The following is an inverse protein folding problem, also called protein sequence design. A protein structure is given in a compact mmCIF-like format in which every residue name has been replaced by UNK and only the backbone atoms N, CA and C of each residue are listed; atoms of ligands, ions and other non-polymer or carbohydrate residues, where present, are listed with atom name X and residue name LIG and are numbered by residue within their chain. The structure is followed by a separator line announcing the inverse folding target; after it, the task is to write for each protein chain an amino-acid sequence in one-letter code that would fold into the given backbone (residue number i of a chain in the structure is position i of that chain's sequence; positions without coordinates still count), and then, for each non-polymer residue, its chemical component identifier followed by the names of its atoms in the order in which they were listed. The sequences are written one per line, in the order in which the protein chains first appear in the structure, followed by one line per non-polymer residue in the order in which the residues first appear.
data_IF_717188124076
#
_entry.id   IF_717188124076
#
_cell.length_a   1.000
_cell.length_b   1.000
_cell.length_c   1.000
_cell.angle_alpha   90.00
_cell.angle_beta   90.00
_cell.angle_gamma   90.00
#
_symmetry.space_group_name_H-M   'P 1'
#
loop_
_entity.id
_entity.type
_entity.pdbx_description
1 polymer ?
#
# COMPACT_ATOMS: atom_id res chain seq x y z
N UNK A 1 41.65 -34.76 31.89
CA UNK A 1 40.50 -35.42 31.44
C UNK A 1 39.17 -35.04 31.98
N UNK A 2 38.98 -35.05 33.01
CA UNK A 2 37.70 -34.53 33.34
C UNK A 2 37.25 -33.08 33.57
N UNK A 3 37.92 -32.05 33.42
CA UNK A 3 37.57 -31.01 32.60
C UNK A 3 37.12 -30.67 31.26
N UNK A 4 37.63 -31.22 30.43
CA UNK A 4 37.07 -31.25 28.88
C UNK A 4 35.91 -32.28 28.85
N UNK A 5 35.71 -33.29 29.63
CA UNK A 5 34.21 -33.78 30.18
C UNK A 5 33.06 -33.19 30.55
N UNK A 6 33.43 -32.38 31.36
CA UNK A 6 32.69 -31.20 32.33
C UNK A 6 32.42 -30.21 31.06
N UNK A 7 33.23 -29.67 30.62
CA UNK A 7 32.48 -28.78 29.64
C UNK A 7 31.79 -29.02 28.17
N UNK A 8 32.07 -30.16 27.62
CA UNK A 8 31.40 -30.77 27.04
C UNK A 8 30.17 -31.18 27.26
N UNK A 9 29.81 -31.48 28.23
CA UNK A 9 28.39 -31.80 28.97
C UNK A 9 27.52 -30.75 28.84
N UNK A 10 27.97 -29.45 29.28
CA UNK A 10 27.02 -28.12 29.39
C UNK A 10 27.12 -27.56 27.81
N UNK A 11 27.95 -27.83 27.17
CA UNK A 11 27.42 -27.75 25.70
C UNK A 11 27.08 -28.34 25.05
N UNK A 12 26.64 -29.54 24.81
CA UNK A 12 25.79 -30.64 24.52
C UNK A 12 24.13 -29.91 25.35
N UNK A 13 24.14 -29.62 26.21
CA UNK A 13 22.76 -29.59 26.71
C UNK A 13 22.48 -28.08 26.59
N UNK A 14 23.45 -27.21 26.19
CA UNK A 14 23.02 -25.73 25.30
C UNK A 14 22.64 -26.02 24.14
N UNK A 15 23.14 -27.33 23.25
CA UNK A 15 22.73 -27.17 21.24
C UNK A 15 21.21 -28.20 21.85
N UNK A 16 21.21 -28.72 22.83
CA UNK A 16 19.63 -29.33 22.60
C UNK A 16 18.64 -28.32 23.38
N UNK A 17 18.96 -27.60 24.42
CA UNK A 17 18.36 -26.48 24.68
C UNK A 17 17.68 -25.52 23.58
N UNK A 18 18.50 -25.04 22.74
CA UNK A 18 18.61 -24.19 21.41
C UNK A 18 17.99 -24.89 20.29
N UNK A 19 18.29 -26.28 20.17
CA UNK A 19 17.36 -27.11 19.30
C UNK A 19 15.92 -27.23 19.44
N UNK A 20 15.47 -27.30 20.70
CA UNK A 20 13.89 -27.31 20.78
C UNK A 20 13.51 -26.14 21.10
N UNK A 21 14.37 -24.81 21.22
CA UNK A 21 13.59 -23.45 21.34
C UNK A 21 13.79 -22.93 20.10
N UNK A 22 14.24 -23.01 18.98
CA UNK A 22 14.22 -22.78 17.52
C UNK A 22 12.63 -22.88 16.92
N UNK A 23 12.68 -24.22 16.82
CA UNK A 23 11.10 -24.24 16.17
C UNK A 23 9.94 -23.42 16.46
N UNK A 24 9.78 -23.25 17.95
CA UNK A 24 8.92 -22.59 18.92
C UNK A 24 8.93 -21.35 18.77
N UNK A 25 10.13 -20.67 18.53
CA UNK A 25 10.05 -19.13 18.09
C UNK A 25 9.83 -19.04 16.83
N UNK A 26 10.20 -19.19 16.01
CA UNK A 26 9.55 -19.76 14.50
C UNK A 26 8.02 -19.86 14.49
N UNK A 27 7.37 -20.39 14.89
CA UNK A 27 6.14 -20.91 14.84
C UNK A 27 5.39 -19.56 15.51
N UNK A 28 5.81 -19.32 16.41
CA UNK A 28 5.18 -18.23 17.32
C UNK A 28 5.48 -16.65 16.50
N UNK A 29 6.31 -16.53 16.05
CA UNK A 29 6.87 -15.50 14.77
C UNK A 29 5.31 -15.89 13.99
N UNK A 30 5.42 -16.43 13.13
CA UNK A 30 4.39 -16.57 12.34
C UNK A 30 3.02 -16.48 12.68
N UNK A 31 2.52 -17.24 13.75
CA UNK A 31 1.37 -16.95 14.40
C UNK A 31 0.94 -15.38 14.64
N UNK A 32 2.17 -14.37 15.28
CA UNK A 32 1.98 -12.97 15.46
C UNK A 32 1.53 -12.54 13.96
N UNK A 33 2.85 -12.74 13.26
CA UNK A 33 2.09 -12.05 11.87
C UNK A 33 0.95 -12.26 11.56
N UNK A 34 0.10 -13.47 11.11
CA UNK A 34 -1.02 -14.12 10.87
C UNK A 34 -1.99 -12.86 12.09
N UNK A 35 -1.75 -12.40 13.17
CA UNK A 35 -2.45 -12.28 13.94
C UNK A 35 -2.88 -10.54 13.73
N UNK A 36 -1.39 -10.44 13.02
CA UNK A 36 -1.56 -8.99 12.86
C UNK A 36 -2.07 -8.64 11.37
N UNK A 37 -2.17 -9.42 10.23
CA UNK A 37 -2.58 -9.51 9.48
C UNK A 37 -4.40 -9.34 9.69
N UNK A 38 -4.56 -10.45 10.40
CA UNK A 38 -6.15 -10.54 11.09
C UNK A 38 -6.18 -9.06 11.29
N UNK A 39 -5.60 -8.73 12.25
CA UNK A 39 -5.82 -7.03 12.99
C UNK A 39 -6.65 -6.15 12.05
N UNK A 40 -5.23 -6.06 11.02
CA UNK A 40 -5.57 -4.88 9.67
C UNK A 40 -6.88 -5.25 8.73
N UNK A 41 -7.45 -6.74 8.71
CA UNK A 41 -8.44 -6.79 8.00
C UNK A 41 -9.49 -6.49 8.74
N UNK A 42 -9.30 -6.93 10.20
CA UNK A 42 -10.17 -6.01 11.38
C UNK A 42 -10.15 -4.55 10.98
N UNK A 43 -9.05 -3.63 11.18
CA UNK A 43 -9.24 -2.51 11.11
C UNK A 43 -10.04 -1.73 9.86
N UNK A 44 -9.88 -2.91 9.10
CA UNK A 44 -10.46 -2.38 7.30
C UNK A 44 -11.81 -2.43 7.95
N UNK A 45 -12.59 -3.64 7.89
CA UNK A 45 -13.92 -4.12 8.88
C UNK A 45 -14.23 -3.04 9.37
N UNK A 46 -13.82 -2.35 10.44
CA UNK A 46 -14.42 -1.14 11.41
C UNK A 46 -14.73 -0.27 10.46
N UNK A 47 -13.93 0.17 9.54
CA UNK A 47 -13.52 1.39 8.90
C UNK A 47 -14.67 1.28 7.73
N UNK A 48 -14.97 -0.03 7.45
CA UNK A 48 -16.14 -0.64 6.49
C UNK A 48 -17.42 0.04 6.91
N UNK A 49 -17.50 -0.98 8.18
CA UNK A 49 -19.15 0.16 8.96
C UNK A 49 -19.17 0.84 9.27
N UNK A 50 -18.10 1.94 9.34
CA UNK A 50 -18.23 3.25 9.78
C UNK A 50 -18.51 3.91 8.76
N UNK A 51 -18.01 3.37 7.12
CA UNK A 51 -18.32 4.17 6.24
C UNK A 51 -19.53 3.49 5.75
N UNK A 52 -20.31 2.62 5.95
CA UNK A 52 -21.93 2.25 5.66
C UNK A 52 -22.92 3.12 6.49
N UNK A 53 -22.75 3.28 8.06
CA UNK A 53 -23.33 3.80 8.76
C UNK A 53 -23.07 5.28 8.38
N UNK A 54 -22.44 6.21 8.09
CA UNK A 54 -21.97 7.50 7.67
C UNK A 54 -22.97 7.34 6.15
N UNK A 55 -22.74 6.67 5.10
CA UNK A 55 -23.15 6.99 3.92
C UNK A 55 -24.44 5.78 3.84
N UNK A 56 -24.32 4.87 4.47
CA UNK A 56 -25.89 3.48 4.51
C UNK A 56 -25.63 2.83 2.95
N UNK A 57 -24.22 2.81 2.22
CA UNK A 57 -24.01 1.93 1.53
C UNK A 57 -22.39 1.61 1.97
N UNK A 58 -21.99 1.15 1.03
CA UNK A 58 -20.21 0.28 0.65
C UNK A 58 -19.66 1.51 0.18
N UNK A 59 -18.61 1.43 0.17
CA UNK A 59 -18.00 2.71 -0.91
C UNK A 59 -18.26 2.08 -2.74
N UNK A 60 -17.99 2.74 -3.22
CA UNK A 60 -17.82 2.33 -4.57
C UNK A 60 -16.40 1.64 -4.25
N UNK A 61 -16.17 0.10 -5.19
CA UNK A 61 -14.74 -0.49 -5.48
C UNK A 61 -13.76 0.64 -6.29
N UNK A 62 -14.46 1.09 -6.86
CA UNK A 62 -13.72 2.45 -7.99
C UNK A 62 -14.62 3.20 -8.32
N UNK A 63 -14.53 4.54 -8.80
CA UNK A 63 -15.17 5.64 -9.46
C UNK A 63 -14.55 5.69 -10.58
N UNK A 64 -15.82 5.34 -11.55
CA UNK A 64 -14.77 4.97 -13.21
C UNK A 64 -16.05 6.47 -13.80
N UNK A 65 -14.77 7.58 -14.45
CA UNK A 65 -15.68 8.28 -15.41
C UNK A 65 -16.17 7.74 -16.32
N UNK A 66 -17.06 8.63 -17.04
CA UNK A 66 -17.63 8.58 -18.32
C UNK A 66 -16.71 7.98 -19.54
N UNK A 67 -15.44 8.96 -19.61
CA UNK A 67 -14.53 9.04 -20.23
C UNK A 67 -13.70 7.50 -20.29
N UNK A 68 -13.99 6.93 -19.02
CA UNK A 68 -13.20 5.73 -18.44
C UNK A 68 -11.69 6.15 -17.62
N UNK A 69 -11.71 7.15 -17.31
CA UNK A 69 -10.63 7.46 -16.10
C UNK A 69 -11.09 7.50 -14.98
N UNK A 70 -9.74 6.13 -14.60
CA UNK A 70 -10.21 5.72 -13.45
C UNK A 70 -9.79 6.75 -12.39
N UNK A 71 -10.67 7.13 -11.22
CA UNK A 71 -10.69 7.89 -10.36
C UNK A 71 -10.26 7.00 -8.88
N UNK A 72 -10.46 7.30 -7.76
CA UNK A 72 -9.92 6.28 -6.48
C UNK A 72 -10.65 5.50 -6.40
N UNK A 73 -10.32 4.13 -5.93
CA UNK A 73 -10.77 3.16 -5.18
C UNK A 73 -10.96 3.37 -3.94
N UNK A 74 -11.71 1.98 -3.52
CA UNK A 74 -12.24 1.74 -2.25
C UNK A 74 -11.82 1.87 -0.87
N UNK A 75 -10.34 1.75 -1.18
CA UNK A 75 -10.03 2.08 0.07
C UNK A 75 -9.05 3.34 0.29
N UNK A 76 -8.93 4.44 -0.79
CA UNK A 76 -9.08 5.93 -0.62
C UNK A 76 -10.26 6.35 0.32
N UNK A 77 -11.59 5.75 0.17
CA UNK A 77 -12.69 6.29 0.80
C UNK A 77 -12.95 5.68 2.15
N UNK A 78 -12.30 4.95 2.59
CA UNK A 78 -11.76 4.57 4.33
C UNK A 78 -11.22 5.24 5.13
N UNK A 79 -10.23 6.22 4.43
CA UNK A 79 -9.38 6.77 4.67
C UNK A 79 -9.81 7.43 5.97
N UNK A 80 -10.67 8.30 6.18
CA UNK A 80 -11.26 8.79 7.15
C UNK A 80 -11.65 8.11 8.25
N UNK A 81 -12.26 7.00 7.91
CA UNK A 81 -12.61 5.84 9.20
C UNK A 81 -11.34 4.90 9.69
N UNK A 82 -10.23 5.13 8.84
CA UNK A 82 -9.10 4.64 9.15
C UNK A 82 -8.35 5.34 9.81
N UNK A 83 -8.69 5.42 11.36
CA UNK A 83 -7.60 6.03 12.54
C UNK A 83 -7.57 7.71 12.34
N UNK A 84 -8.94 8.11 11.42
CA UNK A 84 -9.36 9.57 11.27
C UNK A 84 -7.87 10.06 10.41
N UNK A 85 -7.14 9.53 9.11
CA UNK A 85 -6.15 9.80 8.66
C UNK A 85 -6.11 11.07 7.86
N UNK A 86 -5.35 12.13 7.96
CA UNK A 86 -4.89 13.27 7.66
C UNK A 86 -5.20 13.36 5.98
N UNK A 87 -4.57 12.13 5.32
CA UNK A 87 -4.32 11.89 3.94
C UNK A 87 -5.04 12.01 3.22
N UNK A 88 -6.44 11.54 3.53
CA UNK A 88 -7.84 11.63 2.80
C UNK A 88 -8.11 13.16 2.09
N UNK A 89 -7.61 13.94 3.02
CA UNK A 89 -8.01 15.70 3.00
C UNK A 89 -6.71 16.46 1.57
N UNK A 90 -5.48 15.79 1.68
CA UNK A 90 -4.77 15.74 0.51
C UNK A 90 -4.69 15.16 -1.15
N UNK A 91 -6.18 14.29 -0.89
CA UNK A 91 -6.06 13.61 -2.03
C UNK A 91 -7.36 14.77 -2.92
N UNK A 92 -6.88 14.99 -4.22
CA UNK A 92 -7.75 15.72 -5.00
C UNK A 92 -9.14 14.38 -5.63
N UNK A 93 -10.05 14.72 -5.49
CA UNK A 93 -11.18 13.64 -6.05
C UNK A 93 -11.46 14.20 -6.98
N UNK A 94 -11.20 15.16 -8.53
CA UNK A 94 -11.46 15.59 -9.37
C UNK A 94 -10.34 15.17 -9.82
N UNK A 95 -9.54 14.75 -10.19
CA UNK A 95 -8.01 13.83 -10.76
C UNK A 95 -7.99 12.45 -10.25
N UNK A 96 -7.33 11.77 -11.58
CA UNK A 96 -7.26 9.96 -11.17
C UNK A 96 -6.49 10.03 -10.33
N UNK A 97 -6.50 9.12 -10.15
CA UNK A 97 -5.71 8.51 -8.92
C UNK A 97 -4.42 8.02 -8.78
N UNK A 98 -3.67 8.31 -9.86
CA UNK A 98 -2.32 8.10 -10.51
C UNK A 98 -1.95 9.66 -10.25
N UNK A 99 -2.42 10.14 -10.58
CA UNK A 99 -2.36 11.96 -11.42
C UNK A 99 -1.34 13.06 -9.94
N UNK A 100 -0.28 12.96 -10.58
CA UNK A 100 0.88 13.77 -9.75
C UNK A 100 0.11 14.62 -8.96
N UNK A 101 -0.75 15.51 -8.81
CA UNK A 101 -1.69 15.66 -7.51
C UNK A 101 -1.62 14.70 -6.43
N UNK A 102 -2.04 13.33 -6.63
CA UNK A 102 -2.13 12.88 -5.60
C UNK A 102 -0.94 11.52 -4.83
N UNK A 103 0.18 11.84 -5.74
CA UNK A 103 1.15 10.73 -5.85
C UNK A 103 1.77 10.85 -4.48
N UNK A 104 1.69 11.73 -3.39
CA UNK A 104 2.55 12.37 -2.15
C UNK A 104 1.35 11.55 -1.44
N UNK A 105 0.52 11.33 -1.68
CA UNK A 105 -0.30 9.97 -0.75
C UNK A 105 -0.26 8.71 -1.22
N UNK A 106 -0.38 8.75 -2.67
CA UNK A 106 -1.03 7.66 -3.03
C UNK A 106 0.61 6.18 -3.63
N UNK A 107 1.59 7.39 -3.31
CA UNK A 107 2.85 6.72 -2.90
C UNK A 107 3.22 6.49 -1.52
N UNK A 108 2.59 6.26 -0.26
CA UNK A 108 2.43 6.13 0.99
C UNK A 108 2.31 5.09 1.29
N UNK A 109 3.31 4.15 2.15
CA UNK A 109 2.66 2.49 2.02
C UNK A 109 1.75 2.92 3.72
N UNK A 110 0.95 1.99 3.45
CA UNK A 110 0.10 1.72 4.76
C UNK A 110 0.65 0.46 5.42
N UNK A 111 0.68 0.60 6.92
CA UNK A 111 1.20 -0.80 7.37
C UNK A 111 -0.59 -1.42 7.67
N UNK A 112 -1.23 -1.00 7.82
CA UNK A 112 -2.97 -1.69 7.89
C UNK A 112 -3.00 -2.46 6.47
N UNK A 113 -2.69 -1.94 5.14
CA UNK A 113 -3.25 -2.39 4.35
C UNK A 113 -1.71 -3.61 3.78
N UNK A 114 -1.08 -3.72 4.27
CA UNK A 114 0.07 -4.68 4.09
C UNK A 114 0.14 -6.06 5.16
N UNK A 115 -0.03 -7.29 4.67
CA UNK A 115 0.35 -8.61 5.20
C UNK A 115 1.70 -8.23 5.45
N UNK A 116 2.39 -8.75 7.07
CA UNK A 116 3.15 -8.31 7.47
C UNK A 116 4.63 -9.38 6.98
N UNK A 117 3.90 -10.31 6.47
CA UNK A 117 5.19 -11.36 6.25
C UNK A 117 5.70 -11.37 4.34
N UNK A 118 4.77 -10.36 4.27
CA UNK A 118 5.24 -10.16 2.17
C UNK A 118 5.83 -8.88 2.58
N UNK A 119 6.60 -9.11 1.27
CA UNK A 119 8.24 -8.32 1.48
C UNK A 119 8.17 -7.03 0.06
N UNK A 120 6.43 -6.84 -0.52
CA UNK A 120 6.86 -6.18 -1.94
C UNK A 120 5.51 -5.02 -0.89
N UNK A 121 6.37 -3.87 -1.08
CA UNK A 121 5.10 -2.52 -0.43
C UNK A 121 5.07 -1.84 -1.45
N UNK A 122 5.75 -1.74 -2.62
CA UNK A 122 5.58 -0.72 -3.73
C UNK A 122 5.84 -1.43 -4.89
N UNK A 123 5.44 -0.44 -5.81
CA UNK A 123 5.20 -0.77 -7.62
C UNK A 123 6.90 -0.40 -8.10
N UNK A 124 7.47 -0.66 -8.95
CA UNK A 124 8.34 -0.17 -10.06
C UNK A 124 7.94 0.94 -10.12
N UNK A 125 7.37 2.03 -9.50
CA UNK A 125 6.75 3.34 -10.24
C UNK A 125 6.40 3.97 -8.62
N UNK A 126 6.41 3.07 -7.55
CA UNK A 126 6.58 4.42 -6.76
C UNK A 126 5.53 4.27 -5.40
N UNK A 127 4.46 3.59 -6.20
CA UNK A 127 2.74 3.40 -5.91
C UNK A 127 2.66 2.55 -4.05
N UNK A 128 2.52 3.23 -3.14
CA UNK A 128 2.31 2.04 -2.53
C UNK A 128 1.41 0.83 -2.66
N UNK A 129 1.51 -0.20 -2.13
CA UNK A 129 0.49 -2.03 -2.25
C UNK A 129 -0.54 -2.19 -1.26
N UNK A 130 -1.23 -2.73 -1.85
CA UNK A 130 -2.27 -3.51 -0.89
C UNK A 130 -1.62 -5.06 -0.81
N UNK A 131 -1.80 -5.98 0.15
CA UNK A 131 -2.19 -6.67 0.20
C UNK A 131 -3.48 -7.82 0.71
N UNK A 132 -4.63 -6.70 0.47
CA UNK A 132 -6.08 -7.15 0.23
C UNK A 132 -6.64 -6.55 -0.67
N UNK A 133 -7.62 -7.39 -1.40
CA UNK A 133 -8.31 -7.31 -2.40
C UNK A 133 -10.04 -6.85 -1.97
N UNK A 134 -10.34 -6.61 -2.63
CA UNK A 134 -12.29 -6.67 -2.38
C UNK A 134 -13.06 -7.82 -2.74
N UNK A 135 -14.04 -8.13 -2.15
CA UNK A 135 -15.32 -8.72 -3.35
C UNK A 135 -15.83 -8.26 -4.44
N UNK A 136 -15.42 -8.84 -5.92
CA UNK A 136 -16.10 -7.79 -6.87
C UNK A 136 -17.64 -7.68 -6.77
N UNK A 137 -18.66 -8.59 -5.86
CA UNK A 137 -20.09 -8.14 -5.92
C UNK A 137 -20.23 -7.11 -5.16
N UNK A 138 -19.00 -6.79 -4.23
CA UNK A 138 -19.78 -5.60 -3.23
C UNK A 138 -18.78 -4.15 -3.93
N UNK A 139 -17.70 -4.35 -4.62
CA UNK A 139 -16.52 -3.73 -4.51
C UNK A 139 -16.32 -3.52 -6.13
N UNK A 140 -17.31 -3.37 -7.26
CA UNK A 140 -17.28 -3.34 -8.08
C UNK A 140 -17.30 -1.79 -8.63
N UNK A 141 -16.84 -1.99 -10.36
CA UNK A 141 -17.21 -0.49 -10.56
C UNK A 141 -18.34 0.45 -10.63
N UNK A 142 -18.36 1.88 -9.92
CA UNK A 142 -19.38 2.57 -9.79
C UNK A 142 -20.90 2.14 -8.70
N UNK A 143 -20.33 1.26 -7.93
CA UNK A 143 -20.90 0.66 -7.07
C UNK A 143 -21.55 1.31 -5.63
N UNK A 144 -22.54 1.13 -5.33
CA UNK A 144 -23.35 1.36 -3.92
C UNK A 144 -23.93 0.14 -3.40
N UNK A 145 -23.66 -0.85 -2.84
CA UNK A 145 -24.06 -1.82 -2.62
C UNK A 145 -24.49 -1.74 -0.64
N UNK A 146 -25.42 -1.99 -0.47
CA UNK A 146 -26.23 -1.87 0.74
C UNK A 146 -26.18 -3.39 1.57
N UNK A 147 -26.49 -3.27 2.91
CA UNK A 147 -26.66 -4.19 3.61
C UNK A 147 -28.07 -5.09 2.99
N UNK A 148 -28.75 -4.25 2.89
CA UNK A 148 -30.26 -5.14 2.64
C UNK A 148 -30.24 -6.04 1.48
N UNK A 149 -29.37 -6.27 0.69
CA UNK A 149 -28.93 -6.57 -0.82
C UNK A 149 -28.18 -7.59 -0.87
N UNK A 150 -27.66 -8.11 0.59
CA UNK A 150 -26.88 -9.01 1.41
C UNK A 150 -27.80 -10.43 1.79
N UNK A 151 -28.61 -11.09 1.02
CA UNK A 151 -29.71 -11.80 1.07
C UNK A 151 -29.70 -13.16 1.42
N UNK A 152 -28.08 -13.39 1.91
CA UNK A 152 -27.60 -14.57 2.90
C UNK A 152 -27.41 -13.99 4.56
N UNK A 153 -27.25 -12.45 4.89
CA UNK A 153 -26.63 -11.77 6.25
C UNK A 153 -25.55 -11.52 5.59
N UNK A 154 -25.03 -10.24 6.86
CA UNK A 154 -23.43 -10.15 6.45
C UNK A 154 -22.39 -10.90 7.10
N UNK A 155 -22.82 -11.82 7.86
CA UNK A 155 -22.06 -12.78 8.07
C UNK A 155 -21.72 -14.01 7.08
N UNK A 156 -22.58 -13.92 6.38
CA UNK A 156 -22.15 -15.00 5.20
C UNK A 156 -21.66 -14.21 3.77
N UNK A 157 -21.02 -12.64 3.65
CA UNK A 157 -21.00 -12.14 2.86
C UNK A 157 -20.03 -11.49 3.08
N UNK A 158 -18.79 -11.88 2.29
CA UNK A 158 -17.21 -12.06 2.72
C UNK A 158 -17.21 -10.48 1.90
N UNK A 159 -15.90 -9.76 1.96
CA UNK A 159 -16.05 -8.25 1.96
C UNK A 159 -14.56 -8.05 1.00
N UNK A 160 -13.77 -8.36 1.59
CA UNK A 160 -12.32 -8.55 1.71
C UNK A 160 -11.28 -9.58 1.98
N UNK A 161 -10.26 -9.85 1.33
CA UNK A 161 -9.08 -10.67 1.66
C UNK A 161 -7.85 -10.46 1.12
N UNK A 162 -6.77 -11.49 1.91
CA UNK A 162 -5.47 -11.17 1.33
C UNK A 162 -5.60 -11.93 0.51
N UNK A 163 -4.52 -11.04 -0.50
CA UNK A 163 -4.17 -11.60 -2.10
C UNK A 163 -2.81 -13.06 -2.26
N UNK A 164 -2.59 -13.43 -2.77
CA UNK A 164 -1.25 -14.32 -3.01
C UNK A 164 -0.01 -13.39 -3.99
N UNK A 165 -0.71 -12.48 -4.30
CA UNK A 165 0.38 -12.17 -5.30
C UNK A 165 -0.37 -10.96 -6.06
N UNK A 166 0.02 -10.88 -7.47
CA UNK A 166 -0.45 -9.52 -7.96
C UNK A 166 -1.02 -8.10 -7.93
N UNK A 167 0.13 -7.95 -6.60
CA UNK A 167 -0.60 -6.93 -5.47
C UNK A 167 -0.77 -5.61 -6.44
N UNK A 168 -1.64 -4.75 -6.00
CA UNK A 168 -2.19 -3.50 -6.67
C UNK A 168 -2.29 -2.23 -5.60
N UNK A 169 -1.44 -1.02 -6.39
CA UNK A 169 -1.53 -0.07 -5.64
C UNK A 169 -2.66 0.20 -4.99
N UNK A 170 -2.76 0.50 -3.47
CA UNK A 170 -3.86 0.55 -2.81
C UNK A 170 -4.51 2.02 -3.10
N UNK A 171 -4.53 2.44 -3.79
CA UNK A 171 -5.42 3.41 -4.46
C UNK A 171 -6.40 3.92 -5.85
N UNK A 172 -5.48 2.35 -6.67
CA UNK A 172 -6.64 1.64 -7.72
C UNK A 172 -7.63 1.46 -7.94
N UNK A 173 -8.70 2.18 -8.80
CA UNK A 173 -9.66 2.13 -8.58
C UNK A 173 -10.39 0.73 -8.92
N UNK A 174 -9.59 -0.75 -9.38
CA UNK A 174 -10.00 -1.87 -9.56
C UNK A 174 -8.92 -2.82 -8.03
N UNK A 175 -9.40 -2.44 -7.38
CA UNK A 175 -8.56 -3.63 -6.00
C UNK A 175 -9.61 -4.58 -5.80
N UNK A 176 -10.25 -5.33 -7.07
CA UNK A 176 -10.95 -6.14 -6.36
C UNK A 176 -10.60 -7.27 -7.30
N UNK A 177 -11.19 -9.01 -7.00
CA UNK A 177 -10.59 -10.13 -8.09
C UNK A 177 -11.94 -10.88 -7.50
N UNK A 178 -12.05 -12.29 -8.59
CA UNK A 178 -12.96 -13.27 -7.70
C UNK A 178 -12.39 -14.05 -6.92
N UNK A 179 -12.81 -14.25 -5.72
CA UNK A 179 -12.25 -15.50 -4.56
C UNK A 179 -11.90 -17.04 -5.27
N UNK A 180 -12.41 -17.12 -6.55
CA UNK A 180 -12.02 -18.41 -7.00
C UNK A 180 -12.58 -19.78 -5.91
N UNK A 181 -12.39 -20.81 -6.79
CA UNK A 181 -12.47 -22.15 -5.84
C UNK A 181 -11.62 -22.96 -4.93
N UNK A 182 -10.60 -22.27 -5.03
CA UNK A 182 -8.87 -22.75 -3.81
C UNK A 182 -8.51 -21.39 -3.56
N UNK A 183 -8.08 -21.50 -2.46
CA UNK A 183 -6.92 -20.23 -1.88
C UNK A 183 -5.31 -21.30 -2.37
N UNK A 184 -4.55 -19.89 -2.59
CA UNK A 184 -3.27 -20.13 -2.61
C UNK A 184 -2.87 -20.89 -4.05
N UNK A 185 -3.39 -20.78 -5.27
CA UNK A 185 -3.43 -21.38 -6.65
C UNK A 185 -2.37 -20.81 -7.51
N UNK A 186 -1.81 -19.64 -6.85
CA UNK A 186 -1.31 -18.93 -7.71
C UNK A 186 -1.18 -17.01 -7.46
N UNK A 187 -0.36 -16.36 -7.84
CA UNK A 187 -0.50 -15.38 -8.21
C UNK A 187 -1.70 -14.32 -8.03
N UNK A 188 -2.58 -14.75 -8.71
CA UNK A 188 -4.18 -14.63 -8.89
C UNK A 188 -4.96 -14.79 -7.95
N UNK A 189 -4.48 -15.25 -7.03
CA UNK A 189 -5.78 -15.83 -5.87
C UNK A 189 -5.59 -15.14 -4.49
N UNK A 190 -6.93 -15.23 -3.96
CA UNK A 190 -6.68 -14.92 -2.64
C UNK A 190 -5.77 -16.13 -1.83
N UNK A 191 -5.38 -15.68 -0.52
CA UNK A 191 -4.26 -16.74 0.04
C UNK A 191 -3.07 -15.90 0.64
N UNK A 192 -2.62 -16.72 1.52
CA UNK A 192 -1.02 -16.55 1.34
C UNK A 192 0.00 -17.67 1.70
N UNK A 193 0.03 -18.12 0.43
CA UNK A 193 1.01 -19.66 0.40
C UNK A 193 1.52 -20.16 1.52
N UNK A 194 2.62 -19.33 1.89
CA UNK A 194 3.34 -19.39 3.33
C UNK A 194 2.77 -20.26 4.47
N UNK A 195 1.28 -19.49 4.67
CA UNK A 195 0.48 -19.62 5.86
C UNK A 195 -0.44 -20.64 5.14
N UNK A 196 -0.86 -21.23 4.08
CA UNK A 196 -1.30 -22.76 3.24
C UNK A 196 -2.68 -22.19 3.43
N UNK A 197 -2.89 -20.96 3.49
CA UNK A 197 -4.53 -19.99 3.68
C UNK A 197 -4.27 -18.97 3.75
N UNK A 198 -5.82 -18.14 4.19
CA UNK A 198 -5.76 -17.34 3.92
C UNK A 198 -7.22 -16.32 4.61
N UNK A 199 -6.82 -15.09 5.85
CA UNK A 199 -7.64 -14.61 6.30
C UNK A 199 -8.89 -14.42 4.82
N UNK A 200 -10.05 -14.13 5.65
CA UNK A 200 -11.39 -13.43 4.87
C UNK A 200 -12.01 -12.39 5.90
N UNK A 201 -12.39 -11.04 5.43
CA UNK A 201 -13.27 -10.12 6.26
C UNK A 201 -14.68 -10.50 5.86
N UNK A 202 -15.48 -10.23 6.48
CA UNK A 202 -17.40 -10.57 6.36
C UNK A 202 -17.84 -9.28 6.49
N UNK A 203 -18.88 -8.81 5.90
CA UNK A 203 -19.59 -7.65 6.40
C UNK A 203 -20.09 -7.71 7.85
N UNK A 204 -20.40 -8.14 8.20
CA UNK A 204 -20.55 -7.92 10.21
C UNK A 204 -19.44 -7.59 10.74
N UNK A 205 -17.66 -7.31 10.01
CA UNK A 205 -16.83 -7.29 10.36
C UNK A 205 -15.96 -8.38 10.71
N UNK A 206 -16.66 -9.49 11.13
CA UNK A 206 -15.90 -10.96 11.53
C UNK A 206 -14.24 -11.44 10.38
N UNK A 207 -13.83 -11.61 11.26
CA UNK A 207 -12.25 -12.24 10.05
C UNK A 207 -12.37 -13.40 10.45
N UNK A 208 -11.98 -14.39 9.72
CA UNK A 208 -12.19 -16.01 10.21
C UNK A 208 -10.72 -16.44 8.84
N UNK A 209 -9.70 -17.17 9.17
CA UNK A 209 -9.05 -18.16 8.66
C UNK A 209 -9.55 -19.35 7.74
N UNK A 210 -9.35 -19.58 6.46
CA UNK A 210 -9.71 -20.19 5.37
C UNK A 210 -8.24 -21.22 4.78
N UNK A 211 -8.16 -22.37 5.07
CA UNK A 211 -6.96 -23.47 4.61
C UNK A 211 -7.13 -23.68 3.12
N UNK A 212 -6.11 -23.35 2.26
CA UNK A 212 -6.03 -24.04 0.88
C UNK A 212 -6.51 -25.33 1.11
N UNK A 213 -6.73 -25.76 1.85
CA UNK A 213 -7.80 -27.65 1.98
C UNK A 213 -8.87 -27.30 2.18
N UNK A 214 -9.79 -26.04 2.31
CA UNK A 214 -10.99 -25.39 2.50
C UNK A 214 -12.12 -26.22 1.28
N UNK A 215 -13.52 -26.78 1.83
CA UNK A 215 -13.77 -27.37 0.15
C UNK A 215 -14.43 -26.86 -0.31
N UNK A 216 -13.75 -26.72 -1.78
CA UNK A 216 -14.78 -25.90 -2.87
C UNK A 216 -15.97 -25.28 -2.53
N UNK A 217 -16.47 -26.25 -2.05
CA UNK A 217 -18.24 -25.54 -2.04
C UNK A 217 -18.40 -24.60 -1.33
N UNK A 218 -17.68 -24.51 -0.19
CA UNK A 218 -17.87 -23.36 0.76
C UNK A 218 -17.22 -22.50 0.31
N UNK A 219 -16.24 -21.93 -0.65
CA UNK A 219 -15.71 -20.88 -1.35
C UNK A 219 -16.70 -20.41 -2.42
N UNK A 220 -16.97 -21.48 -3.36
CA UNK A 220 -18.39 -21.37 -4.09
C UNK A 220 -19.39 -20.31 -3.83
N UNK A 221 -19.82 -21.22 -2.47
CA UNK A 221 -20.55 -20.30 -1.86
C UNK A 221 -20.50 -18.69 -1.13
N UNK A 222 -19.57 -18.53 -1.02
CA UNK A 222 -19.17 -17.15 -0.96
C UNK A 222 -19.12 -16.42 -2.12
N UNK A 223 -18.33 -16.99 -3.33
CA UNK A 223 -18.39 -16.42 -4.37
C UNK A 223 -19.56 -16.00 -5.09
N UNK A 224 -20.75 -16.56 -4.87
CA UNK A 224 -21.64 -17.02 -5.50
C UNK A 224 -22.80 -16.27 -4.71
N UNK A 225 -22.19 -15.75 -3.46
CA UNK A 225 -23.43 -14.78 -2.42
C UNK A 225 -23.79 -13.44 -3.18
N UNK A 226 -24.87 -13.10 -2.63
CA UNK A 226 -25.57 -11.81 -3.56
C UNK A 226 -25.16 -10.85 -2.78
N UNK A 227 -25.56 -9.25 -3.30
CA UNK A 227 -25.76 -9.01 -4.51
C UNK A 227 -24.80 -9.91 -5.76
N UNK A 228 -25.07 -9.39 -6.72
CA UNK A 228 -24.77 -10.48 -8.17
C UNK A 228 -24.45 -9.29 -9.32
N UNK A 229 -23.46 -8.74 -9.37
CA UNK A 229 -23.65 -7.31 -10.52
C UNK A 229 -23.27 -7.94 -12.12
N UNK A 230 -22.93 -7.52 -12.97
CA UNK A 230 -22.65 -7.56 -14.85
C UNK A 230 -21.81 -7.70 -14.94
N UNK A 231 -21.05 -8.88 -15.39
CA UNK A 231 -19.81 -9.33 -15.58
C UNK A 231 -18.86 -8.09 -16.43
N UNK A 232 -19.82 -6.90 -16.84
CA UNK A 232 -19.19 -5.85 -17.26
C UNK A 232 -19.25 -4.77 -16.17
N UNK A 233 -19.66 -4.53 -14.98
CA UNK A 233 -19.64 -4.24 -13.78
C UNK A 233 -18.11 -4.71 -12.98
N UNK A 234 -18.13 -6.15 -12.99
CA UNK A 234 -17.05 -6.81 -12.41
C UNK A 234 -15.46 -6.65 -13.35
N UNK A 235 -15.65 -6.10 -14.46
CA UNK A 235 -14.51 -6.26 -15.56
C UNK A 235 -12.87 -5.73 -14.59
N UNK A 236 -12.05 -6.09 -14.87
CA UNK A 236 -11.05 -5.27 -14.54
C UNK A 236 -10.07 -5.46 -15.90
N UNK A 237 -9.54 -3.66 -15.74
CA UNK A 237 -7.94 -3.60 -17.53
C UNK A 237 -7.14 -5.16 -16.92
N UNK A 238 -6.77 -5.37 -17.80
CA UNK A 238 -5.92 -6.10 -17.97
C UNK A 238 -4.01 -5.70 -17.99
N UNK A 239 -4.13 -4.40 -16.76
CA UNK A 239 -3.03 -3.63 -16.29
C UNK A 239 -2.49 -4.60 -15.01
N UNK A 240 -1.40 -5.20 -15.23
CA UNK A 240 -0.72 -5.58 -13.88
C UNK A 240 0.71 -4.67 -13.36
N UNK A 241 0.73 -4.63 -12.21
CA UNK A 241 1.86 -3.91 -12.03
C UNK A 241 3.32 -4.76 -11.17
N UNK A 242 4.34 -3.70 -12.01
CA UNK A 242 5.70 -4.70 -11.49
C UNK A 242 5.92 -4.19 -9.70
N UNK A 243 5.74 -5.33 -9.40
CA UNK A 243 5.92 -5.12 -7.97
C UNK A 243 7.48 -5.76 -7.29
N UNK A 244 7.99 -5.09 -5.86
CA UNK A 244 9.17 -6.02 -5.70
C UNK A 244 9.31 -5.59 -4.31
N UNK A 245 10.72 -5.44 -4.14
CA UNK A 245 11.28 -5.10 -2.52
C UNK A 245 11.83 -3.26 -2.98
N UNK A 246 11.32 -2.59 -3.36
CA UNK A 246 11.25 -1.03 -3.59
C UNK A 246 11.46 -0.18 -2.15
N UNK A 247 12.03 0.78 -2.86
CA UNK A 247 11.83 1.43 -1.21
C UNK A 247 12.39 3.23 -1.89
N UNK A 248 11.58 3.84 -0.98
CA UNK A 248 12.04 5.50 -1.20
C UNK A 248 13.29 5.73 -0.29
N UNK A 249 14.34 6.22 -0.83
CA UNK A 249 15.24 6.94 -0.11
C UNK A 249 15.02 8.65 -0.15
N UNK A 250 15.31 9.07 0.36
CA UNK A 250 15.26 10.70 0.78
C UNK A 250 16.14 11.36 0.80
N UNK A 251 16.86 12.41 0.03
CA UNK A 251 18.09 12.92 -0.17
C UNK A 251 17.93 14.42 -0.31
N UNK A 252 18.49 15.36 0.83
CA UNK A 252 18.35 16.93 0.56
C UNK A 252 19.11 16.89 -0.61
N UNK A 253 18.64 18.36 -1.66
CA UNK A 253 19.51 18.86 -2.37
C UNK A 253 19.95 20.24 -1.50
N UNK A 254 21.28 21.05 -1.57
CA UNK A 254 21.55 21.45 -1.11
C UNK A 254 21.20 23.25 -1.50
N UNK A 255 20.33 23.49 -0.25
CA UNK A 255 20.11 24.98 -0.30
C UNK A 255 20.59 25.93 -0.19
N UNK A 256 20.22 27.23 -0.36
CA UNK A 256 20.48 28.75 0.07
C UNK A 256 20.59 28.81 1.39
N UNK A 257 21.28 28.91 1.70
CA UNK A 257 21.35 29.36 3.67
C UNK A 257 20.66 30.42 3.56
N UNK A 258 20.12 31.18 3.02
CA UNK A 258 19.45 32.55 2.89
C UNK A 258 17.67 32.00 2.33
N UNK A 259 17.45 31.05 1.50
CA UNK A 259 15.72 30.49 1.27
C UNK A 259 15.33 29.87 2.20
N UNK A 260 13.43 30.50 2.56
CA UNK A 260 13.16 30.23 3.35
C UNK A 260 12.39 28.82 2.30
N UNK A 261 12.62 28.34 1.14
CA UNK A 261 12.27 26.90 0.19
C UNK A 261 13.61 26.05 1.03
N UNK A 262 13.49 25.11 0.71
CA UNK A 262 13.51 23.77 0.62
C UNK A 262 13.40 23.12 -0.76
N UNK A 263 14.50 22.20 -0.85
CA UNK A 263 14.64 21.46 -2.34
C UNK A 263 15.06 19.92 -1.91
N UNK A 264 14.59 18.80 -2.12
CA UNK A 264 15.06 17.30 -2.19
C UNK A 264 14.17 16.68 -3.36
N UNK A 265 15.09 15.49 -3.08
CA UNK A 265 14.69 14.42 -4.29
C UNK A 265 14.12 13.12 -3.21
N UNK A 266 13.55 12.34 -3.91
CA UNK A 266 12.99 10.92 -3.56
C UNK A 266 13.60 10.28 -4.94
N UNK A 267 14.38 8.89 -4.41
CA UNK A 267 14.73 8.05 -5.30
C UNK A 267 14.50 6.89 -4.72
N UNK A 268 13.37 6.13 -5.55
CA UNK A 268 13.26 5.04 -5.88
C UNK A 268 13.98 3.84 -5.69
N UNK A 269 14.50 2.60 -5.07
CA UNK A 269 15.51 2.20 -5.44
C UNK A 269 15.32 0.65 -5.01
N UNK A 270 15.73 -0.62 -5.89
CA UNK A 270 15.91 -1.72 -5.92
C UNK A 270 17.33 -2.07 -4.82
N UNK A 271 16.65 -2.32 -3.27
CA UNK A 271 17.93 -3.29 -2.48
C UNK A 271 19.20 -2.67 -2.24
N UNK A 272 19.15 -1.52 -2.32
CA UNK A 272 20.38 -0.27 -1.93
C UNK A 272 20.82 -0.25 -2.89
N UNK A 273 21.22 -0.81 -4.15
CA UNK A 273 22.09 -0.33 -5.53
C UNK A 273 21.74 1.06 -6.56
N UNK A 274 20.64 0.64 -6.82
CA UNK A 274 21.03 1.99 -7.90
C UNK A 274 19.01 2.13 -8.04
N UNK A 275 19.40 4.00 -7.99
CA UNK A 275 17.93 4.50 -8.26
C UNK A 275 16.96 3.68 -9.76
N UNK A 276 15.95 3.39 -9.68
CA UNK A 276 14.84 3.06 -10.89
C UNK A 276 13.69 4.20 -11.25
N UNK A 277 13.69 5.51 -10.33
CA UNK A 277 13.00 6.94 -10.02
C UNK A 277 13.38 7.86 -9.55
N UNK A 278 13.40 9.12 -9.89
CA UNK A 278 13.83 10.20 -9.11
C UNK A 278 12.39 11.13 -9.49
N UNK A 279 12.40 11.57 -7.94
CA UNK A 279 11.26 12.97 -8.16
C UNK A 279 11.94 14.28 -7.03
N UNK A 280 12.26 15.04 -8.00
CA UNK A 280 11.85 16.22 -7.50
C UNK A 280 10.85 16.85 -6.17
N UNK A 281 11.25 17.15 -5.47
CA UNK A 281 10.55 18.19 -4.49
C UNK A 281 10.98 19.50 -4.00
N UNK A 282 9.52 20.48 -3.67
CA UNK A 282 9.48 21.79 -3.25
C UNK A 282 9.18 21.81 -1.65
N UNK A 283 9.63 22.05 -1.01
CA UNK A 283 9.15 22.14 0.95
C UNK A 283 9.16 24.17 1.00
N UNK A 284 8.02 24.37 1.59
CA UNK A 284 8.49 25.69 2.09
C UNK A 284 8.72 25.89 3.45
N UNK A 285 9.60 24.68 3.79
CA UNK A 285 10.26 24.63 5.70
C UNK A 285 11.91 24.51 4.89
N UNK A 286 12.51 25.12 5.79
CA UNK A 286 14.25 24.29 5.59
C UNK A 286 14.68 23.52 6.59
N UNK A 287 14.02 22.40 7.08
CA UNK A 287 14.06 21.27 7.40
C UNK A 287 12.90 20.76 7.34
N UNK A 288 13.39 19.33 6.58
CA UNK A 288 11.98 18.22 6.83
C UNK A 288 11.95 17.47 7.87
N UNK A 289 11.23 17.64 8.68
CA UNK A 289 10.87 16.72 9.92
C UNK A 289 11.51 15.05 9.50
N UNK A 290 12.29 14.81 10.47
CA UNK A 290 13.18 13.54 10.71
C UNK A 290 12.69 12.87 10.87
N UNK A 291 12.08 11.68 10.25
CA UNK A 291 10.82 11.00 10.14
C UNK A 291 9.58 10.84 11.05
N UNK A 292 8.65 10.66 10.05
CA UNK A 292 7.39 10.84 10.16
C UNK A 292 6.89 10.30 12.04
N UNK A 293 7.48 9.54 12.19
CA UNK A 293 7.02 8.92 13.71
C UNK A 293 8.04 10.28 14.94
N UNK A 294 7.93 11.36 14.96
CA UNK A 294 8.33 12.27 16.21
C UNK A 294 7.36 13.35 15.94
N UNK A 295 6.31 12.79 16.61
CA UNK A 295 5.11 12.98 17.99
C UNK A 295 5.13 14.91 17.78
N UNK A 296 4.29 15.76 16.14
CA UNK A 296 3.67 16.54 16.02
C UNK A 296 2.56 16.19 16.51
N UNK A 297 2.32 17.56 16.95
CA UNK A 297 1.05 17.88 17.65
C UNK A 297 -0.11 18.07 16.22
N UNK A 298 -1.20 17.37 16.47
CA UNK A 298 -2.41 17.45 15.65
C UNK A 298 -2.84 18.58 14.65
N UNK A 299 -2.34 20.17 15.46
CA UNK A 299 -2.44 21.43 14.97
C UNK A 299 -1.14 22.08 14.15
N UNK A 300 -0.39 21.58 14.43
CA UNK A 300 1.11 21.69 13.85
C UNK A 300 1.13 21.14 12.37
N UNK A 301 0.67 20.02 12.33
CA UNK A 301 0.47 19.06 10.52
C UNK A 301 -0.27 19.66 10.11
N UNK A 302 -1.00 20.84 10.91
CA UNK A 302 -2.08 21.92 9.59
C UNK A 302 -1.46 22.66 8.99
N UNK A 303 -0.41 23.36 9.60
CA UNK A 303 -0.10 23.99 9.55
C UNK A 303 1.62 23.72 8.55
N UNK A 304 2.25 22.29 8.43
CA UNK A 304 3.21 22.20 7.40
C UNK A 304 2.87 22.27 6.10
N UNK A 305 3.14 22.83 5.61
CA UNK A 305 2.95 23.16 3.45
C UNK A 305 3.45 21.80 3.40
N UNK A 306 2.55 20.73 2.92
CA UNK A 306 2.77 19.59 1.86
C UNK A 306 4.02 20.07 0.72
N UNK A 307 5.25 18.96 0.81
CA UNK A 307 6.15 19.37 -0.14
C UNK A 307 5.39 19.26 -1.82
N UNK A 308 5.39 20.15 -2.35
CA UNK A 308 4.90 19.96 -3.79
C UNK A 308 6.09 19.24 -4.77
N UNK A 309 5.30 18.02 -5.45
CA UNK A 309 6.07 17.51 -6.31
C UNK A 309 6.41 18.19 -7.30
N UNK A 310 7.27 18.74 -7.87
CA UNK A 310 7.57 19.20 -9.02
C UNK A 310 8.24 18.59 -10.81
N UNK A 311 8.75 17.61 -10.28
CA UNK A 311 8.99 16.59 -11.44
C UNK A 311 9.49 15.10 -11.08
N UNK A 312 9.01 14.38 -12.25
CA UNK A 312 8.91 12.87 -12.02
C UNK A 312 10.03 12.94 -13.42
N UNK A 313 11.38 12.36 -12.84
CA UNK A 313 12.41 11.85 -13.88
C UNK A 313 12.70 10.54 -13.92
N UNK A 314 13.09 10.04 -15.19
CA UNK A 314 13.16 8.68 -15.30
C UNK A 314 14.42 8.84 -16.06
N UNK A 315 15.21 7.86 -17.21
CA UNK A 315 16.42 7.91 -18.33
C UNK A 315 15.83 8.62 -19.16
N UNK A 316 15.11 9.38 -19.67
CA UNK A 316 14.39 9.32 -20.98
C UNK A 316 13.93 10.85 -20.72
N UNK A 317 13.99 11.32 -19.66
CA UNK A 317 13.46 12.62 -19.53
C UNK A 317 14.53 13.89 -19.89
N UNK A 318 14.20 15.12 -20.30
CA UNK A 318 14.90 16.11 -20.82
C UNK A 318 14.87 16.78 -19.26
N UNK A 319 15.57 16.89 -18.65
CA UNK A 319 15.42 17.51 -17.29
C UNK A 319 15.73 19.00 -17.59
N UNK A 320 16.53 19.50 -18.40
CA UNK A 320 17.06 20.63 -18.69
C UNK A 320 15.52 21.64 -19.34
N UNK A 321 14.90 20.76 -20.26
CA UNK A 321 13.17 21.32 -20.79
C UNK A 321 12.56 21.03 -19.67
N UNK A 322 12.10 20.18 -18.78
CA UNK A 322 11.46 19.92 -17.61
C UNK A 322 10.93 20.90 -16.59
N UNK A 323 12.33 21.31 -16.11
CA UNK A 323 12.74 22.22 -15.03
C UNK A 323 12.27 23.97 -15.32
N UNK A 324 12.60 23.75 -16.82
CA UNK A 324 11.89 25.28 -17.62
C UNK A 324 10.21 25.18 -17.06
N UNK A 325 9.18 23.93 -17.09
CA UNK A 325 8.25 24.19 -17.40
C UNK A 325 7.57 24.15 -15.93
N UNK A 326 8.22 23.52 -14.91
CA UNK A 326 8.27 23.46 -13.67
C UNK A 326 8.43 24.86 -12.84
N UNK A 327 7.72 25.12 -11.47
CA UNK A 327 7.51 26.40 -10.69
C UNK A 327 8.82 26.72 -10.16
N UNK A 328 9.76 25.88 -10.16
CA UNK A 328 11.22 25.97 -10.24
C UNK A 328 11.80 27.18 -10.66
N UNK A 329 10.92 27.20 -12.09
CA UNK A 329 11.91 28.17 -12.99
C UNK A 329 11.22 29.70 -12.27
N UNK A 330 11.05 29.53 -11.49
CA UNK A 330 10.24 31.04 -10.77
C UNK A 330 10.66 30.95 -9.16
N UNK A 331 11.14 29.62 -8.78
CA UNK A 331 10.87 29.87 -7.57
C UNK A 331 12.77 30.04 -6.91
N UNK A 332 13.35 29.46 -7.56
CA UNK A 332 15.00 29.63 -7.32
C UNK A 332 15.59 30.34 -7.90
N UNK A 333 17.11 30.61 -7.02
CA UNK A 333 17.88 31.34 -7.47
C UNK A 333 18.83 30.74 -8.92
N UNK A 334 19.23 31.90 -9.74
CA UNK A 334 19.92 31.33 -11.09
C UNK A 334 21.23 29.60 -10.43
N UNK A 335 21.64 30.31 -8.97
CA UNK A 335 22.74 29.73 -9.03
C UNK A 335 22.25 28.21 -8.35
N UNK A 336 21.19 28.03 -7.62
CA UNK A 336 20.42 26.97 -7.05
C UNK A 336 19.53 25.68 -8.27
N UNK A 337 19.31 26.75 -9.44
CA UNK A 337 18.69 25.96 -10.60
C UNK A 337 20.30 24.99 -10.94
N UNK A 338 21.11 25.78 -11.23
CA UNK A 338 22.62 25.08 -11.73
C UNK A 338 22.99 24.03 -11.04
N UNK A 339 22.97 24.00 -9.64
CA UNK A 339 23.52 23.06 -8.71
C UNK A 339 21.89 21.89 -9.03
N UNK A 340 20.71 21.84 -8.29
CA UNK A 340 20.19 21.05 -8.54
C UNK A 340 19.82 20.27 -10.13
N UNK A 341 20.30 21.09 -11.03
CA UNK A 341 20.17 20.85 -12.62
C UNK A 341 21.24 19.01 -12.62
N UNK A 342 22.65 19.70 -12.34
CA UNK A 342 23.66 19.25 -12.36
C UNK A 342 23.56 18.29 -11.17
N UNK A 343 23.07 18.04 -10.57
CA UNK A 343 22.60 17.02 -9.51
C UNK A 343 21.83 15.96 -9.78
N UNK A 344 20.63 16.69 -10.41
CA UNK A 344 19.68 15.66 -11.46
C UNK A 344 19.72 14.94 -11.92
N UNK A 345 21.07 15.80 -13.41
CA UNK A 345 21.91 15.12 -14.38
C UNK A 345 22.82 14.20 -13.98
N UNK A 346 23.40 14.30 -12.58
CA UNK A 346 24.16 13.72 -12.33
C UNK A 346 23.43 12.40 -11.86
N UNK A 347 22.66 12.16 -11.13
CA UNK A 347 21.49 11.14 -10.32
C UNK A 347 20.57 10.42 -11.69
N UNK A 348 20.35 11.08 -12.79
CA UNK A 348 19.98 10.53 -13.78
C UNK A 348 20.73 9.22 -14.94
N UNK A 349 22.09 9.31 -14.41
CA UNK A 349 22.97 8.58 -15.07
C UNK A 349 22.77 7.14 -14.27
N UNK A 350 22.51 7.25 -13.43
CA UNK A 350 22.55 5.93 -12.29
C UNK A 350 21.32 5.46 -12.71
N UNK A 351 20.36 5.52 -13.56
CA UNK A 351 18.89 5.08 -13.64
C UNK A 351 19.34 4.17 -14.88
N UNK A 352 18.54 2.56 -14.82
CA UNK A 352 18.89 1.63 -15.69
C UNK A 352 18.61 1.57 -17.17
#
# INVERSE_FOLDING_TARGET
MQRWISIGVVLVLIVLVIGLLLPAVHQTREAARKSVSKNNLKQIGLAVLNYEDAHRCLPSGGVIREDGTAMQGWLTMYLPYMDASPDYNRINMHTAWDSPANLDVTETVRPAYLNPDANSNYTNTGFGLTHYLGNPHLFYRNSSVTFDQMERGTAHTWVAGEVAGNYQPWAYSFNWRPLGKQLCTGPGSFGYPKWKGGHLLFADGSVSFFSDQTAPEILNQFASAPPVPTLEQMAVPGKQFETGIFHWKHMPLQTDQHSDRSYFVKLLEISDQQPILIQLFRSNHRELPVEEEQLMDMDEIRTFSVPRLLLRIDKTTDISQALKTSSLSEDASPAQKTVILNRLESLQKQLP
#
